data_IF_515911976543
#
_entry.id   IF_515911976543
#
_cell.length_a   1.000
_cell.length_b   1.000
_cell.length_c   1.000
_cell.angle_alpha   90.00
_cell.angle_beta   90.00
_cell.angle_gamma   90.00
#
_symmetry.space_group_name_H-M   'P 1'
#
loop_
_entity.id
_entity.type
_entity.pdbx_description
1 polymer ?
#
# COMPACT_ATOMS: atom_id res chain seq x y z
N UNK A 1 8.43 7.08 12.71
CA UNK A 1 8.80 7.97 11.72
C UNK A 1 8.46 6.69 10.74
N UNK A 2 7.92 7.40 9.85
CA UNK A 2 6.36 6.19 9.06
C UNK A 2 7.68 6.20 7.79
N UNK A 3 8.70 5.50 7.81
CA UNK A 3 9.96 5.27 6.87
C UNK A 3 9.34 5.06 5.69
N UNK A 4 8.79 3.94 5.84
CA UNK A 4 7.95 3.13 3.94
C UNK A 4 7.00 4.18 3.77
N UNK A 5 6.01 4.58 4.33
CA UNK A 5 4.73 5.93 3.66
C UNK A 5 5.70 6.44 2.99
N UNK A 6 6.71 7.04 3.51
CA UNK A 6 7.47 8.44 3.42
C UNK A 6 8.60 7.98 1.89
N UNK A 7 8.72 7.22 2.29
CA UNK A 7 10.13 6.25 1.50
C UNK A 7 9.35 6.28 -0.50
N UNK A 8 7.86 5.63 -0.12
CA UNK A 8 7.16 5.41 -1.19
C UNK A 8 6.25 6.90 -1.93
N UNK A 9 6.56 7.62 -1.45
CA UNK A 9 6.48 9.34 -1.97
C UNK A 9 6.96 9.94 -2.97
N UNK A 10 6.55 10.23 -4.24
CA UNK A 10 7.88 10.55 -5.50
C UNK A 10 8.27 12.10 -5.00
N UNK A 11 9.43 12.14 -5.69
CA UNK A 11 10.29 13.11 -5.17
C UNK A 11 11.32 12.80 -3.65
N UNK A 12 10.92 11.78 -2.81
CA UNK A 12 12.11 11.36 -1.56
C UNK A 12 13.26 11.10 -2.11
N UNK A 13 13.98 11.18 -1.29
CA UNK A 13 15.67 10.78 -2.05
C UNK A 13 15.80 9.69 -1.36
N UNK A 14 15.12 8.59 -0.94
CA UNK A 14 15.40 7.26 -1.00
C UNK A 14 13.87 6.29 -1.64
N UNK A 15 13.43 7.11 -2.82
CA UNK A 15 12.55 6.18 -3.29
C UNK A 15 12.44 5.69 -4.46
N UNK A 16 13.97 5.16 -4.54
CA UNK A 16 14.70 4.26 -5.53
C UNK A 16 14.96 3.02 -4.51
N UNK A 17 14.18 1.70 -5.80
CA UNK A 17 13.70 0.60 -4.62
C UNK A 17 12.67 0.31 -4.13
N UNK A 18 11.74 1.45 -3.75
CA UNK A 18 10.42 1.51 -2.88
C UNK A 18 9.61 0.67 -3.85
N UNK A 19 8.46 0.71 -3.18
CA UNK A 19 7.27 -0.58 -3.91
C UNK A 19 6.47 0.24 -4.89
N UNK A 20 6.58 1.69 -4.75
CA UNK A 20 5.89 2.35 -5.54
C UNK A 20 6.44 2.65 -7.17
N UNK A 21 7.93 3.12 -6.87
CA UNK A 21 9.00 2.79 -7.48
C UNK A 21 9.08 1.97 -8.47
N UNK A 22 9.26 0.24 -8.29
CA UNK A 22 9.02 -0.80 -8.79
C UNK A 22 8.10 -0.49 -9.42
N UNK A 23 6.35 -0.50 -9.11
CA UNK A 23 5.38 -0.19 -9.62
C UNK A 23 5.09 0.31 -10.76
N UNK A 24 5.74 1.66 -10.44
CA UNK A 24 5.61 2.60 -11.53
C UNK A 24 6.25 2.78 -13.01
N UNK A 25 7.92 2.34 -12.57
CA UNK A 25 8.78 2.58 -13.51
C UNK A 25 9.02 1.39 -14.71
N UNK A 26 8.97 0.34 -13.56
CA UNK A 26 9.15 -1.28 -14.25
C UNK A 26 7.99 -1.70 -14.28
N UNK A 27 6.77 -1.80 -13.65
CA UNK A 27 5.79 -2.69 -13.52
C UNK A 27 5.77 -3.85 -12.71
N UNK A 28 6.39 -3.95 -12.11
CA UNK A 28 6.83 -4.87 -10.97
C UNK A 28 5.63 -4.98 -10.22
N UNK A 29 5.55 -6.03 -9.77
CA UNK A 29 4.59 -5.57 -8.27
C UNK A 29 5.74 -6.83 -7.44
N UNK A 30 6.27 -5.86 -6.46
CA UNK A 30 7.67 -6.61 -5.88
C UNK A 30 7.26 -6.93 -4.48
N UNK A 31 6.53 -7.72 -4.05
CA UNK A 31 5.83 -8.73 -2.92
C UNK A 31 6.74 -7.76 -1.84
N UNK A 32 8.02 -8.08 -1.69
CA UNK A 32 8.93 -7.89 -0.70
C UNK A 32 8.43 -6.53 -0.10
N UNK A 33 8.50 -5.31 -1.04
CA UNK A 33 8.32 -4.03 -0.64
C UNK A 33 6.94 -3.70 -0.24
N UNK A 34 5.99 -4.10 -0.93
CA UNK A 34 4.89 -4.74 -0.61
C UNK A 34 4.36 -4.39 0.98
N UNK A 35 4.91 -5.98 1.06
CA UNK A 35 4.93 -6.29 2.31
C UNK A 35 5.66 -5.30 3.64
N UNK A 36 6.52 -4.79 3.53
CA UNK A 36 7.54 -4.16 4.40
C UNK A 36 6.20 -2.18 4.81
N UNK A 37 5.70 -2.08 2.81
CA UNK A 37 5.23 -0.45 3.04
C UNK A 37 3.34 -1.09 4.02
N UNK A 38 3.20 -2.13 3.64
CA UNK A 38 1.67 -2.46 4.19
C UNK A 38 2.44 -2.31 6.28
N UNK A 39 3.05 -3.16 6.57
CA UNK A 39 3.58 -3.33 7.61
C UNK A 39 3.44 -1.59 8.47
N UNK A 40 3.90 -1.24 7.76
CA UNK A 40 4.06 0.59 8.13
C UNK A 40 3.17 1.06 7.97
N UNK A 41 1.68 0.94 7.33
CA UNK A 41 0.40 0.99 7.32
C UNK A 41 -0.14 0.41 8.22
N UNK A 42 0.08 -0.36 9.09
CA UNK A 42 -0.77 -0.98 10.08
C UNK A 42 0.46 -0.37 11.36
N UNK A 43 1.58 -0.04 11.72
CA UNK A 43 1.97 0.19 12.24
C UNK A 43 1.13 2.17 12.44
N UNK A 44 1.18 2.44 11.77
CA UNK A 44 0.40 3.99 11.50
C UNK A 44 -1.18 4.04 12.47
N UNK A 45 -1.49 3.28 11.85
CA UNK A 45 -2.82 2.67 12.39
C UNK A 45 -3.10 2.85 13.54
N UNK A 46 -2.28 1.52 14.21
CA UNK A 46 -1.93 1.48 15.41
C UNK A 46 -1.50 2.53 16.43
N UNK A 47 -0.84 3.72 15.43
CA UNK A 47 -0.59 4.95 16.20
C UNK A 47 -1.43 6.11 16.58
N UNK A 48 -2.70 6.17 15.57
CA UNK A 48 -3.85 6.69 15.67
C UNK A 48 -4.69 7.08 17.03
N UNK A 49 -4.75 8.54 17.63
CA UNK A 49 -5.54 8.24 18.83
C UNK A 49 -6.42 8.62 18.37
N UNK A 50 -7.65 7.63 19.13
CA UNK A 50 -9.44 7.56 19.07
C UNK A 50 -9.73 9.51 19.03
N UNK A 51 -10.67 9.77 17.84
CA UNK A 51 -11.20 11.26 18.29
C UNK A 51 -10.65 12.48 18.21
N UNK A 52 -9.13 12.18 17.65
CA UNK A 52 -8.07 12.97 16.71
C UNK A 52 -8.38 12.87 15.40
N UNK A 53 -8.17 14.57 15.03
CA UNK A 53 -7.67 14.21 13.20
C UNK A 53 -6.60 13.78 12.93
N UNK A 54 -6.70 12.84 11.82
CA UNK A 54 -5.48 12.38 11.10
C UNK A 54 -4.84 13.96 11.06
N UNK A 55 -3.42 13.77 11.18
CA UNK A 55 -2.30 14.75 10.87
C UNK A 55 -2.64 15.21 8.72
N UNK A 56 -2.63 16.35 8.40
CA UNK A 56 -2.97 16.75 7.20
C UNK A 56 -2.09 16.02 6.46
N UNK A 57 -0.20 16.40 6.27
CA UNK A 57 0.43 15.72 5.82
C UNK A 57 0.11 14.08 5.68
N UNK A 58 0.25 13.43 6.83
CA UNK A 58 -0.10 12.16 6.96
C UNK A 58 -1.22 11.44 6.05
N UNK A 59 -2.27 12.52 5.98
CA UNK A 59 -3.86 11.99 5.42
C UNK A 59 -3.22 12.54 3.38
N UNK A 60 -3.03 13.77 3.38
CA UNK A 60 -2.02 13.78 1.75
C UNK A 60 -1.23 12.59 1.10
N UNK A 61 -0.41 12.40 1.70
CA UNK A 61 0.79 11.09 1.51
C UNK A 61 -0.10 9.81 1.37
N UNK A 62 -1.19 9.36 2.11
CA UNK A 62 -1.74 8.08 2.40
C UNK A 62 -2.83 8.23 1.18
N UNK A 63 -3.25 8.82 0.90
CA UNK A 63 -4.50 9.77 -0.46
C UNK A 63 -3.35 9.51 -1.79
N UNK A 64 -2.39 10.48 -1.88
CA UNK A 64 -1.56 10.29 -3.04
C UNK A 64 -1.14 9.05 -3.41
N UNK A 65 -0.25 8.32 -2.46
CA UNK A 65 0.17 6.84 -2.66
C UNK A 65 -1.13 5.96 -3.15
N UNK A 66 -2.49 6.07 -2.41
CA UNK A 66 -3.68 5.35 -2.54
C UNK A 66 -4.13 5.43 -3.91
N UNK A 67 -3.82 6.68 -4.79
CA UNK A 67 -4.50 7.25 -5.61
C UNK A 67 -3.75 6.61 -7.02
N UNK A 68 -2.09 6.79 -6.82
CA UNK A 68 -1.36 6.38 -8.03
C UNK A 68 -1.46 4.93 -7.97
N UNK A 69 -1.03 4.22 -6.52
CA UNK A 69 -0.84 2.34 -6.99
C UNK A 69 -2.47 1.90 -7.43
N UNK A 70 -3.84 2.75 -7.27
CA UNK A 70 -5.21 1.86 -7.82
C UNK A 70 -5.09 2.23 -9.27
N UNK A 71 -4.62 3.85 -9.87
CA UNK A 71 -4.27 4.02 -11.37
C UNK A 71 -3.53 3.53 -11.71
N UNK A 72 -2.72 2.43 -11.56
CA UNK A 72 -2.11 1.43 -12.41
C UNK A 72 -2.29 0.27 -12.10
N UNK A 73 -3.17 -0.48 -10.96
CA UNK A 73 -3.63 -1.37 -11.19
C UNK A 73 -5.28 -1.26 -12.19
N UNK A 74 -5.80 0.00 -12.23
CA UNK A 74 -6.73 0.15 -13.27
C UNK A 74 -6.30 0.08 -14.42
N UNK A 75 -5.05 0.50 -14.67
CA UNK A 75 -4.58 0.90 -16.18
C UNK A 75 -4.04 -1.07 -17.03
N UNK A 76 -3.43 -1.58 -15.97
CA UNK A 76 -3.22 -3.01 -16.15
C UNK A 76 -4.64 -3.84 -16.37
N UNK A 77 -5.73 -3.72 -16.04
CA UNK A 77 -7.03 -4.08 -16.62
C UNK A 77 -7.81 -3.60 -17.87
N UNK A 78 -7.70 -2.45 -18.39
CA UNK A 78 -7.63 -1.42 -19.07
C UNK A 78 -7.58 -2.31 -20.36
N UNK A 79 -8.49 -2.41 -21.31
CA UNK A 79 -8.24 -3.02 -22.33
C UNK A 79 -7.32 -2.75 -23.61
N UNK A 80 -6.93 -1.27 -23.45
CA UNK A 80 -6.98 -0.35 -24.10
C UNK A 80 -5.63 0.25 -23.70
N UNK A 81 -4.84 -0.04 -22.41
CA UNK A 81 -3.47 0.45 -22.02
C UNK A 81 -2.78 -0.49 -21.89
N UNK A 82 -1.20 -0.03 -22.13
CA UNK A 82 0.08 -0.83 -22.24
C UNK A 82 0.51 -1.27 -21.35
N UNK A 83 0.03 -0.53 -19.86
CA UNK A 83 0.70 -0.48 -18.50
C UNK A 83 0.41 -2.28 -18.33
N UNK A 84 1.02 -3.10 -18.03
CA UNK A 84 0.85 -4.23 -17.38
C UNK A 84 1.91 -4.80 -16.24
N UNK A 85 1.20 -4.70 -15.17
CA UNK A 85 1.75 -5.43 -13.84
C UNK A 85 2.29 -7.11 -14.09
N UNK A 86 3.63 -6.78 -13.67
CA UNK A 86 4.01 -8.34 -13.17
C UNK A 86 4.39 -8.91 -12.45
N UNK A 87 4.70 -10.15 -12.24
CA UNK A 87 5.25 -10.64 -11.04
C UNK A 87 4.20 -11.18 -10.00
N UNK A 88 2.72 -10.99 -10.85
CA UNK A 88 1.54 -11.50 -9.99
C UNK A 88 0.52 -11.63 -10.66
N UNK A 89 -0.33 -12.39 -10.35
CA UNK A 89 -1.61 -13.11 -11.30
C UNK A 89 -2.40 -12.13 -11.06
N UNK A 90 -3.64 -12.20 -11.77
CA UNK A 90 -4.75 -11.45 -11.32
C UNK A 90 -5.45 -11.15 -9.86
N UNK A 91 -5.51 -13.21 -9.64
CA UNK A 91 -6.60 -12.91 -8.34
C UNK A 91 -6.02 -12.69 -6.91
N UNK A 92 -4.33 -12.76 -7.26
CA UNK A 92 -3.52 -11.99 -5.95
C UNK A 92 -3.37 -10.78 -6.35
N UNK A 93 -3.04 -10.09 -7.30
CA UNK A 93 -3.77 -8.54 -7.76
C UNK A 93 -4.61 -8.21 -6.85
N UNK A 94 -5.76 -8.81 -6.80
CA UNK A 94 -7.16 -8.07 -6.54
C UNK A 94 -7.06 -8.78 -4.60
N UNK A 95 -6.67 -9.40 -4.40
CA UNK A 95 -5.89 -9.72 -2.84
C UNK A 95 -5.11 -8.40 -2.13
N UNK A 96 -4.31 -8.36 -3.26
CA UNK A 96 -3.25 -7.26 -3.00
C UNK A 96 -4.02 -5.68 -2.64
N UNK A 97 -5.08 -5.14 -3.59
CA UNK A 97 -5.34 -4.39 -4.16
C UNK A 97 -6.05 -4.21 -2.61
N UNK A 98 -7.34 -5.32 -2.14
CA UNK A 98 -8.09 -5.45 -1.66
C UNK A 98 -7.19 -4.69 0.42
N UNK A 99 -5.82 -5.76 0.46
CA UNK A 99 -5.34 -5.32 1.78
C UNK A 99 -4.65 -3.82 1.61
N UNK A 100 -4.31 -3.22 0.58
CA UNK A 100 -3.84 -1.67 0.27
C UNK A 100 -4.84 -0.97 0.57
N UNK A 101 -5.79 -1.19 -0.12
CA UNK A 101 -6.97 -0.09 0.71
C UNK A 101 -7.82 -0.08 1.97
N UNK A 102 -7.60 -1.25 2.50
CA UNK A 102 -7.97 -1.50 3.80
C UNK A 102 -6.98 -0.96 5.01
N UNK A 103 -5.72 -1.20 4.64
CA UNK A 103 -4.45 -0.58 5.32
C UNK A 103 -4.37 1.04 5.09
N UNK A 104 -4.67 1.38 4.35
CA UNK A 104 -4.88 2.82 4.35
C UNK A 104 -6.13 3.88 5.23
N UNK A 105 -7.07 2.73 4.85
CA UNK A 105 -8.47 3.12 5.39
C UNK A 105 -7.90 3.14 7.31
N UNK A 106 -7.27 2.00 7.83
CA UNK A 106 -7.05 1.89 8.80
C UNK A 106 -5.77 2.84 9.39
N UNK A 107 -5.09 3.32 8.77
CA UNK A 107 -4.10 3.88 9.02
C UNK A 107 -4.81 5.45 9.16
N UNK A 108 -5.72 5.83 8.51
CA UNK A 108 -6.86 6.97 8.79
C UNK A 108 -7.56 6.60 10.43
N UNK A 109 -8.15 5.83 9.96
CA UNK A 109 -9.08 5.57 11.10
C UNK A 109 -8.59 5.07 12.60
N UNK A 110 -7.55 4.61 12.23
CA UNK A 110 -6.90 3.58 13.42
C UNK A 110 -7.29 2.03 13.85
N UNK A 111 -8.43 1.92 12.78
CA UNK A 111 -8.93 0.44 13.07
C UNK A 111 -8.13 -0.59 12.04
N UNK A 112 -7.27 -1.57 12.88
CA UNK A 112 -6.70 -2.79 11.74
C UNK A 112 -7.73 -3.54 11.41
N UNK A 113 -8.43 -4.16 11.26
CA UNK A 113 -8.90 -5.50 10.44
C UNK A 113 -7.88 -6.82 11.26
N UNK A 114 -8.18 -7.81 11.56
CA UNK A 114 -7.50 -9.13 12.02
C UNK A 114 -7.27 -10.01 10.59
N UNK A 115 -6.34 -10.26 10.83
CA UNK A 115 -5.85 -11.21 9.32
C UNK A 115 -6.72 -12.54 8.95
N UNK A 116 -7.46 -12.68 9.71
CA UNK A 116 -8.35 -13.69 9.62
C UNK A 116 -9.32 -13.06 8.18
N UNK A 117 -9.66 -11.46 8.31
CA UNK A 117 -10.56 -10.82 7.24
C UNK A 117 -9.88 -10.93 5.94
N UNK A 118 -8.70 -11.58 5.42
CA UNK A 118 -8.06 -11.54 4.10
C UNK A 118 -7.80 -13.19 3.81
N UNK A 119 -7.43 -13.11 2.55
CA UNK A 119 -7.32 -14.64 2.40
C UNK A 119 -5.45 -14.95 2.04
N UNK A 120 -5.42 -13.62 1.52
CA UNK A 120 -3.59 -13.34 1.21
C UNK A 120 -3.42 -12.84 2.48
N UNK A 121 -1.95 -13.93 3.43
CA UNK A 121 -1.71 -13.10 5.11
C UNK A 121 -0.30 -12.48 4.74
N UNK A 122 -0.23 -11.81 5.23
CA UNK A 122 0.70 -10.66 5.40
C UNK A 122 1.89 -11.64 6.49
N UNK A 123 3.27 -12.05 5.51
CA UNK A 123 4.37 -12.56 6.32
C UNK A 123 4.77 -12.07 7.24
N UNK A 124 4.88 -11.00 7.11
CA UNK A 124 5.79 -9.82 8.46
C UNK A 124 4.98 -9.59 9.77
N UNK A 125 3.73 -9.86 9.46
CA UNK A 125 2.48 -10.29 10.69
C UNK A 125 2.51 -11.29 11.14
N UNK A 126 3.71 -11.93 12.51
CA UNK A 126 3.83 -13.23 12.92
C UNK A 126 2.46 -13.25 13.96
N UNK A 127 1.32 -14.36 13.44
CA UNK A 127 0.09 -14.55 14.32
C UNK A 127 -0.13 -13.42 15.07
N UNK A 128 -1.31 -13.01 14.33
CA UNK A 128 -2.27 -12.20 15.60
C UNK A 128 -2.80 -13.53 16.53
#
# INVERSE_FOLDING_TARGET
MHSELVRNIPGNSNWEGSFYERLTEYGEWDSKSFWVLHLDLLNIAKQQVTNQPVERELAYMLLLLQQKVLTLISAHFAKNDVFKIVNINTEQLYEYQERFKMAILGAISGEVLPESSFDLANPLVKNA
#
